data_IF_788203893319
#
_entry.id   IF_788203893319
#
_cell.length_a   1.000
_cell.length_b   1.000
_cell.length_c   1.000
_cell.angle_alpha   90.00
_cell.angle_beta   90.00
_cell.angle_gamma   90.00
#
_symmetry.space_group_name_H-M   'P 1'
#
loop_
_entity.id
_entity.type
_entity.pdbx_description
1 polymer ?
#
# COMPACT_ATOMS: atom_id res chain seq x y z
N UNK A 1 -5.59 3.80 8.30
CA UNK A 1 -4.89 3.86 7.08
C UNK A 1 -3.71 2.73 6.53
N UNK A 2 -3.55 1.96 5.25
CA UNK A 2 -2.34 1.31 4.89
C UNK A 2 -1.54 1.63 3.58
N UNK A 3 -0.56 2.20 3.96
CA UNK A 3 0.40 2.94 2.81
C UNK A 3 1.10 1.81 2.38
N UNK A 4 1.13 1.88 1.03
CA UNK A 4 2.22 1.25 -0.27
C UNK A 4 3.01 2.03 -1.43
N UNK A 5 3.75 1.56 -1.95
CA UNK A 5 4.23 2.45 -3.15
C UNK A 5 4.52 1.18 -4.13
N UNK A 6 5.36 1.63 -5.05
CA UNK A 6 5.91 0.38 -6.16
C UNK A 6 6.57 -0.65 -5.41
N UNK A 7 7.53 -0.07 -4.51
CA UNK A 7 8.30 -1.62 -3.71
C UNK A 7 9.28 -0.93 -3.11
N UNK A 8 10.22 -2.12 -2.44
CA UNK A 8 11.20 -1.81 -0.99
C UNK A 8 12.04 -0.45 -1.28
N UNK A 9 12.24 -0.24 -2.68
CA UNK A 9 13.04 0.64 -3.31
C UNK A 9 12.01 2.58 -3.17
N UNK A 10 11.29 2.45 -2.75
CA UNK A 10 10.79 3.59 -2.81
C UNK A 10 10.03 4.00 -1.52
N UNK A 11 10.63 5.42 -1.15
CA UNK A 11 10.65 5.73 -0.07
C UNK A 11 8.93 6.55 0.13
N UNK A 12 7.93 6.38 -1.23
CA UNK A 12 6.37 6.99 -0.96
C UNK A 12 5.95 6.28 -0.25
N UNK A 13 5.83 5.41 0.44
CA UNK A 13 5.03 4.54 1.16
C UNK A 13 5.59 5.15 3.39
N UNK A 14 6.64 5.23 2.95
CA UNK A 14 7.00 6.31 4.47
C UNK A 14 7.17 7.43 4.94
N UNK A 15 6.89 8.49 3.41
CA UNK A 15 6.38 9.76 3.22
C UNK A 15 5.25 10.02 3.84
N UNK A 16 4.50 8.93 3.29
CA UNK A 16 2.95 9.17 3.22
C UNK A 16 2.99 8.54 4.67
N UNK A 17 3.56 7.62 5.30
CA UNK A 17 3.17 7.06 6.86
C UNK A 17 3.65 8.57 7.54
N UNK A 18 4.27 9.28 7.20
CA UNK A 18 4.89 9.99 8.28
C UNK A 18 4.00 11.29 8.16
N UNK A 19 3.42 11.81 7.20
CA UNK A 19 2.45 12.77 7.43
C UNK A 19 0.96 12.14 7.68
N UNK A 20 0.41 10.81 7.73
CA UNK A 20 -0.29 10.40 8.27
C UNK A 20 -0.13 10.47 9.93
N UNK A 21 0.90 10.34 10.19
CA UNK A 21 1.27 9.76 11.46
C UNK A 21 1.58 11.53 12.42
N UNK A 22 1.96 12.37 11.19
CA UNK A 22 2.10 13.81 12.32
C UNK A 22 0.73 14.37 12.46
N UNK A 23 -0.26 13.91 11.55
CA UNK A 23 -1.93 14.69 11.59
C UNK A 23 -2.27 13.68 13.00
N UNK A 24 -1.83 12.58 13.78
CA UNK A 24 -2.71 11.48 14.62
C UNK A 24 -3.21 10.49 14.29
N UNK A 25 -3.29 10.16 12.44
CA UNK A 25 -3.96 9.40 11.92
C UNK A 25 -3.36 7.97 11.86
N UNK A 26 -4.37 6.85 12.55
CA UNK A 26 -3.54 5.63 12.50
C UNK A 26 -3.00 5.05 11.31
N UNK A 27 -1.86 4.93 11.02
CA UNK A 27 -1.40 4.11 9.85
C UNK A 27 -0.02 2.97 9.87
N UNK A 28 -0.14 1.74 9.02
CA UNK A 28 0.51 1.00 9.00
C UNK A 28 1.10 0.95 7.17
N UNK A 29 2.08 0.40 7.38
CA UNK A 29 2.95 0.69 5.81
C UNK A 29 2.68 -0.77 5.47
N UNK A 30 2.84 -1.28 4.46
CA UNK A 30 2.43 -2.05 3.73
C UNK A 30 3.79 -2.82 3.12
N UNK A 31 4.79 -3.54 3.85
CA UNK A 31 6.23 -3.77 3.17
C UNK A 31 6.20 -4.75 2.28
N UNK A 32 6.82 -4.29 0.97
CA UNK A 32 7.46 -5.30 -0.05
C UNK A 32 6.37 -4.44 -1.13
N UNK A 33 5.39 -3.59 -0.44
CA UNK A 33 4.99 -2.82 -2.25
C UNK A 33 3.93 -3.38 -2.99
N UNK A 34 3.73 -2.98 -3.88
CA UNK A 34 2.89 -3.37 -4.83
C UNK A 34 3.71 -4.73 -5.45
N UNK A 35 4.78 -4.54 -5.79
CA UNK A 35 6.12 -5.77 -6.46
C UNK A 35 5.82 -6.85 -5.17
N UNK A 36 5.78 -6.76 -4.31
CA UNK A 36 6.04 -7.62 -2.96
C UNK A 36 4.57 -8.57 -3.17
N UNK A 37 3.29 -7.54 -3.59
CA UNK A 37 2.10 -8.25 -3.25
C UNK A 37 2.03 -9.18 -4.81
N UNK A 38 2.51 -8.86 -5.66
CA UNK A 38 2.77 -9.51 -7.05
C UNK A 38 3.64 -11.10 -6.67
N UNK A 39 4.45 -10.95 -6.00
CA UNK A 39 5.44 -11.80 -5.78
C UNK A 39 4.60 -12.92 -5.31
N UNK A 40 3.49 -12.55 -4.10
CA UNK A 40 2.56 -13.09 -3.37
C UNK A 40 2.18 -14.36 -3.61
N UNK A 41 1.56 -14.04 -5.13
CA UNK A 41 0.68 -14.18 -6.41
C UNK A 41 -0.75 -13.67 -5.68
N UNK A 42 -1.11 -12.40 -4.90
CA UNK A 42 -2.07 -11.58 -4.48
C UNK A 42 -2.83 -11.24 -5.28
N UNK A 43 -4.37 -11.22 -5.29
CA UNK A 43 -5.32 -10.60 -6.39
C UNK A 43 -5.01 -8.92 -6.49
N UNK A 44 -4.95 -8.66 -7.74
CA UNK A 44 -5.21 -7.49 -8.22
C UNK A 44 -6.71 -7.17 -8.57
N UNK A 45 -6.73 -5.56 -8.78
CA UNK A 45 -7.51 -5.11 -9.51
C UNK A 45 -7.28 -4.39 -10.93
N UNK A 46 -8.25 -4.26 -11.77
CA UNK A 46 -7.87 -3.30 -12.71
C UNK A 46 -8.29 -2.30 -13.10
N UNK A 47 -8.74 -1.38 -13.81
CA UNK A 47 -9.15 0.01 -14.12
C UNK A 47 -9.33 0.99 -13.49
N UNK A 48 -10.15 1.63 -13.13
CA UNK A 48 -10.27 3.39 -12.34
C UNK A 48 -10.95 2.75 -11.11
N UNK A 49 -11.98 2.20 -10.66
CA UNK A 49 -12.32 1.86 -10.22
C UNK A 49 -11.58 1.02 -8.98
N UNK A 50 -11.66 0.73 -7.48
CA UNK A 50 -11.42 -0.19 -6.66
C UNK A 50 -11.76 -1.60 -6.60
N UNK A 51 -10.93 -2.57 -6.81
CA UNK A 51 -11.73 -4.17 -6.43
C UNK A 51 -12.15 -3.81 -5.31
N UNK A 52 -12.97 -5.20 -5.45
CA UNK A 52 -14.02 -5.87 -4.36
C UNK A 52 -13.30 -7.07 -4.33
N UNK A 53 -13.11 -7.41 -2.81
CA UNK A 53 -12.23 -8.58 -2.28
C UNK A 53 -14.18 -9.61 -2.14
N UNK A 54 -13.97 -10.57 -2.90
CA UNK A 54 -15.14 -11.78 -2.72
C UNK A 54 -14.21 -12.52 -1.72
N UNK A 55 -15.46 -12.94 -0.99
CA UNK A 55 -15.05 -14.32 0.05
C UNK A 55 -14.39 -15.59 -0.65
#
# INVERSE_FOLDING_TARGET
FVVYCAGPHCNGADRAAFKLASLGLPVKIMIGGISGWQDEDLPFASGKEPGVLRP
#
